data_IF_968058908658
#
_entry.id   IF_968058908658
#
_cell.length_a   1.000
_cell.length_b   1.000
_cell.length_c   1.000
_cell.angle_alpha   90.00
_cell.angle_beta   90.00
_cell.angle_gamma   90.00
#
_symmetry.space_group_name_H-M   'P 1'
#
loop_
_entity.id
_entity.type
_entity.pdbx_description
1 polymer ?
#
# COMPACT_ATOMS: atom_id res chain seq x y z
N UNK A 1 -18.92 11.40 -9.95
CA UNK A 1 -18.19 11.72 -9.12
C UNK A 1 -19.83 12.41 -7.82
N UNK A 2 -19.27 11.87 -6.91
CA UNK A 2 -20.70 12.56 -5.76
C UNK A 2 -19.84 13.65 -5.12
N UNK A 3 -19.67 15.18 -4.95
CA UNK A 3 -19.09 15.94 -4.11
C UNK A 3 -19.94 16.89 -3.43
N UNK A 4 -19.04 17.69 -2.31
CA UNK A 4 -19.93 18.84 -1.67
C UNK A 4 -19.90 20.10 -2.81
N UNK A 5 -21.15 20.87 -2.45
CA UNK A 5 -21.24 22.19 -3.55
C UNK A 5 -20.12 23.02 -3.75
N UNK A 6 -19.82 23.09 -2.10
CA UNK A 6 -18.66 24.18 -2.34
C UNK A 6 -17.25 23.21 -3.35
N UNK A 7 -16.89 22.38 -3.84
CA UNK A 7 -15.91 22.16 -4.70
C UNK A 7 -16.85 21.53 -5.97
N UNK A 8 -17.92 21.92 -6.53
CA UNK A 8 -19.00 22.20 -7.62
C UNK A 8 -18.34 24.01 -8.14
N UNK A 9 -17.36 24.07 -8.66
CA UNK A 9 -16.89 25.46 -9.28
C UNK A 9 -17.22 25.51 -10.78
N UNK A 10 -17.55 24.54 -10.83
CA UNK A 10 -17.67 24.09 -12.99
C UNK A 10 -19.05 23.90 -13.07
N UNK A 11 -19.98 24.11 -12.42
CA UNK A 11 -21.37 22.89 -12.56
C UNK A 11 -21.70 23.74 -14.09
N UNK A 12 -21.42 23.89 -15.01
CA UNK A 12 -21.79 24.62 -15.90
C UNK A 12 -20.70 23.93 -17.31
N UNK A 13 -19.98 23.31 -16.82
CA UNK A 13 -18.75 23.07 -17.93
C UNK A 13 -18.79 21.40 -17.29
N UNK A 14 -18.86 20.82 -18.34
CA UNK A 14 -18.99 19.18 -18.69
C UNK A 14 -17.00 18.81 -18.38
N UNK A 15 -16.34 18.45 -17.36
CA UNK A 15 -14.86 18.39 -16.90
C UNK A 15 -14.83 16.69 -17.62
N UNK A 16 -15.81 15.89 -18.28
CA UNK A 16 -15.57 14.73 -18.96
C UNK A 16 -16.64 13.98 -19.19
N UNK A 17 -16.78 13.25 -20.08
CA UNK A 17 -17.55 12.36 -20.27
C UNK A 17 -16.97 11.04 -20.62
N UNK A 18 -17.81 9.73 -20.18
CA UNK A 18 -17.10 8.34 -19.62
C UNK A 18 -18.19 7.58 -19.94
N UNK A 19 -18.23 6.35 -20.99
CA UNK A 19 -19.34 5.66 -21.33
C UNK A 19 -20.35 5.40 -20.37
N UNK A 20 -19.64 4.74 -18.78
CA UNK A 20 -19.85 4.17 -18.28
C UNK A 20 -20.28 4.67 -16.56
N UNK A 21 -20.40 5.93 -16.86
CA UNK A 21 -20.72 6.74 -15.72
C UNK A 21 -21.70 6.31 -14.87
N UNK A 22 -23.41 6.31 -15.84
CA UNK A 22 -24.41 5.99 -15.26
C UNK A 22 -24.64 4.67 -15.08
N UNK A 23 -23.96 3.81 -15.18
CA UNK A 23 -24.20 2.25 -15.16
C UNK A 23 -24.72 1.89 -13.69
N UNK A 24 -26.06 1.64 -14.12
CA UNK A 24 -27.42 0.94 -12.78
C UNK A 24 -25.66 0.01 -12.10
N UNK A 25 -25.31 -0.85 -12.47
CA UNK A 25 -24.62 -2.24 -12.18
C UNK A 25 -23.32 -1.66 -11.30
N UNK A 26 -22.46 -0.58 -11.82
CA UNK A 26 -21.27 -0.04 -10.81
C UNK A 26 -21.89 1.48 -9.58
N UNK A 27 -23.40 1.39 -9.71
CA UNK A 27 -23.89 2.22 -8.88
C UNK A 27 -24.13 1.19 -7.83
N UNK A 28 -24.47 0.23 -8.12
CA UNK A 28 -24.91 -0.69 -7.28
C UNK A 28 -23.62 -1.28 -6.70
N UNK A 29 -22.80 -1.94 -7.23
CA UNK A 29 -21.39 -2.03 -6.41
C UNK A 29 -20.50 -1.11 -5.40
N UNK A 30 -20.33 0.27 -6.05
CA UNK A 30 -20.55 1.32 -5.46
C UNK A 30 -20.97 1.14 -3.77
N UNK A 31 -22.50 1.12 -3.64
CA UNK A 31 -22.98 0.94 -2.77
C UNK A 31 -22.59 0.27 -2.01
N UNK A 32 -22.41 -1.05 -2.27
CA UNK A 32 -22.26 -2.36 -1.51
C UNK A 32 -20.82 -2.43 -0.70
N UNK A 33 -19.74 -1.71 -1.52
CA UNK A 33 -18.26 -1.60 -1.02
C UNK A 33 -18.34 -0.71 -0.18
N UNK A 34 -19.51 0.45 -0.21
CA UNK A 34 -19.42 1.66 1.03
C UNK A 34 -20.38 0.58 1.77
N UNK A 35 -21.29 0.45 1.69
CA UNK A 35 -22.08 -0.47 2.79
C UNK A 35 -20.92 -2.13 3.49
N UNK A 36 -20.37 -2.41 3.07
CA UNK A 36 -19.06 -2.92 3.56
C UNK A 36 -18.40 -2.80 4.11
N UNK A 37 -17.41 -1.58 4.17
CA UNK A 37 -16.78 -0.68 4.99
C UNK A 37 -17.61 -0.02 5.90
N UNK A 38 -18.88 0.36 5.96
CA UNK A 38 -19.62 0.44 7.63
C UNK A 38 -19.94 -0.37 8.44
N UNK A 39 -20.22 -1.67 7.59
CA UNK A 39 -20.67 -3.20 8.76
C UNK A 39 -19.79 -3.58 9.24
N UNK A 40 -18.65 -3.57 8.60
CA UNK A 40 -16.98 -4.48 8.48
C UNK A 40 -16.47 -3.91 9.37
N UNK A 41 -16.44 -2.31 10.12
CA UNK A 41 -15.98 -1.37 10.60
C UNK A 41 -14.36 -1.27 10.07
N UNK A 42 -13.95 -1.50 8.53
CA UNK A 42 -13.11 -1.67 7.96
C UNK A 42 -12.22 -0.25 8.34
N UNK A 43 -12.73 0.98 8.49
CA UNK A 43 -11.85 2.26 9.07
C UNK A 43 -11.31 1.95 10.61
N UNK A 44 -11.74 1.73 11.41
CA UNK A 44 -11.24 1.25 12.25
C UNK A 44 -10.16 0.43 12.65
N UNK A 45 -10.25 -1.04 11.84
CA UNK A 45 -9.82 -1.84 11.77
C UNK A 45 -8.99 -1.64 10.78
N UNK A 46 -8.58 -0.37 10.24
CA UNK A 46 -7.34 -0.13 9.45
C UNK A 46 -6.58 0.62 10.24
N UNK A 47 -7.06 1.40 10.76
CA UNK A 47 -5.98 2.23 12.05
C UNK A 47 -5.21 1.52 12.60
N UNK A 48 -5.89 0.23 13.65
CA UNK A 48 -5.11 -1.01 14.05
C UNK A 48 -3.92 -1.58 13.50
N UNK A 49 -4.32 -1.91 12.25
CA UNK A 49 -3.91 -2.67 11.65
C UNK A 49 -2.62 -1.74 10.68
N UNK A 50 -2.98 -0.27 10.75
CA UNK A 50 -1.92 0.90 10.46
C UNK A 50 -0.88 0.65 11.22
N UNK A 51 -0.91 0.53 12.86
CA UNK A 51 -0.25 1.08 13.84
C UNK A 51 0.96 -0.24 13.55
N UNK A 52 0.23 -1.51 14.12
CA UNK A 52 1.14 -2.37 14.13
C UNK A 52 2.17 -2.56 12.43
N UNK A 53 1.27 -2.47 11.64
CA UNK A 53 2.08 -2.12 9.74
C UNK A 53 3.45 -1.32 10.77
N UNK A 54 3.58 -0.03 10.90
CA UNK A 54 3.75 0.73 10.79
C UNK A 54 5.30 0.41 12.03
N UNK A 55 4.78 -0.03 12.73
CA UNK A 55 5.97 -0.72 14.17
C UNK A 55 6.87 -1.59 13.34
N UNK A 56 6.45 -2.87 12.52
CA UNK A 56 6.72 -3.58 11.95
C UNK A 56 8.02 -3.24 11.27
N UNK A 57 7.76 -2.26 10.43
CA UNK A 57 8.17 -1.53 9.37
C UNK A 57 9.04 -0.60 9.93
N UNK A 58 8.96 0.47 11.00
CA UNK A 58 9.98 0.66 11.60
C UNK A 58 10.66 -0.08 12.04
N UNK A 59 10.60 -0.98 13.38
CA UNK A 59 11.75 -1.98 13.22
C UNK A 59 12.68 -2.51 11.93
N UNK A 60 12.06 -3.06 11.06
CA UNK A 60 13.18 -3.67 10.15
C UNK A 60 14.09 -2.34 9.26
N UNK A 61 13.51 -0.90 9.36
CA UNK A 61 14.17 0.35 8.95
C UNK A 61 15.39 0.13 10.07
N UNK A 62 15.37 0.07 11.04
CA UNK A 62 16.18 0.22 12.56
C UNK A 62 17.46 -1.00 12.36
N UNK A 63 16.72 -2.10 11.49
CA UNK A 63 17.64 -3.28 11.22
C UNK A 63 18.42 -3.54 10.50
N UNK A 64 17.90 -2.94 9.40
CA UNK A 64 18.40 -3.14 8.07
C UNK A 64 18.82 -2.12 7.62
N UNK A 65 20.17 -1.62 7.41
CA UNK A 65 20.82 -0.48 6.45
C UNK A 65 20.14 -0.27 5.46
N UNK A 66 19.84 -1.16 4.21
CA UNK A 66 19.13 -0.81 2.87
C UNK A 66 17.68 -0.39 2.89
N UNK A 67 17.33 -0.27 4.39
CA UNK A 67 15.88 0.19 3.96
C UNK A 67 16.57 1.92 4.52
N UNK A 68 15.97 2.61 3.46
CA UNK A 68 16.14 4.35 3.64
C UNK A 68 15.43 5.27 4.42
N UNK A 69 13.91 4.64 3.76
CA UNK A 69 12.59 4.99 4.63
C UNK A 69 11.49 4.45 4.33
N UNK A 70 10.33 4.98 5.39
CA UNK A 70 9.04 3.95 5.48
C UNK A 70 8.29 5.03 5.67
N UNK A 71 7.44 5.04 4.98
CA UNK A 71 5.88 6.27 5.26
C UNK A 71 4.96 5.36 4.48
N UNK A 72 3.78 5.69 5.21
CA UNK A 72 2.50 5.09 4.75
C UNK A 72 1.06 5.72 5.79
N UNK A 73 0.02 5.27 4.91
CA UNK A 73 -1.11 5.69 6.49
C UNK A 73 -2.14 4.91 5.62
N UNK A 74 -2.97 3.92 6.76
CA UNK A 74 -3.82 2.85 7.00
C UNK A 74 -3.07 1.85 6.26
N UNK A 75 -2.78 1.07 4.94
CA UNK A 75 -2.91 0.01 4.51
C UNK A 75 -2.13 -0.02 3.56
N UNK A 76 -1.70 1.63 3.02
CA UNK A 76 -0.85 2.13 2.01
C UNK A 76 0.19 2.40 2.55
N UNK A 77 1.50 1.38 2.38
CA UNK A 77 3.29 2.08 3.00
C UNK A 77 3.95 1.54 1.88
N UNK A 78 4.96 2.73 1.87
CA UNK A 78 6.03 2.70 0.75
C UNK A 78 7.27 2.46 1.30
N UNK A 79 8.25 1.55 1.43
CA UNK A 79 9.41 1.37 2.13
C UNK A 79 10.43 1.12 0.63
N UNK A 80 11.60 2.60 1.16
CA UNK A 80 12.11 2.74 0.08
C UNK A 80 13.83 2.20 0.23
N UNK A 81 14.02 1.81 -0.63
CA UNK A 81 15.67 0.81 -1.00
C UNK A 81 16.57 1.68 -1.16
N UNK A 82 17.49 1.82 -0.66
CA UNK A 82 18.92 2.31 -0.60
C UNK A 82 20.41 2.25 -0.57
N UNK A 83 21.29 2.62 -1.78
CA UNK A 83 22.45 1.94 -1.45
C UNK A 83 23.35 2.61 -0.09
N UNK A 84 22.76 3.98 -0.10
CA UNK A 84 23.80 4.63 0.53
C UNK A 84 22.28 5.79 1.10
N UNK A 85 22.35 5.70 2.75
CA UNK A 85 21.81 6.60 3.43
C UNK A 85 21.93 8.24 3.52
N UNK A 86 23.49 8.62 2.97
CA UNK A 86 23.72 10.15 2.87
C UNK A 86 23.50 10.14 1.51
N UNK A 87 23.75 10.12 0.24
CA UNK A 87 23.75 10.51 -1.26
C UNK A 87 22.25 9.76 -1.50
N UNK A 88 21.16 8.91 -0.78
CA UNK A 88 20.21 8.60 -1.17
C UNK A 88 20.09 7.58 -2.49
N UNK A 89 21.00 6.96 -2.62
CA UNK A 89 21.23 6.27 -4.07
C UNK A 89 20.16 5.16 -3.75
N UNK A 90 19.43 5.03 -4.75
CA UNK A 90 18.20 4.02 -5.05
C UNK A 90 18.63 2.50 -5.55
N UNK A 91 18.42 1.56 -4.56
CA UNK A 91 18.87 0.07 -4.49
C UNK A 91 17.93 -0.80 -5.58
N UNK A 92 18.27 -0.36 -6.71
CA UNK A 92 17.15 -1.06 -7.94
C UNK A 92 17.48 -2.61 -7.63
N UNK A 93 18.67 -3.18 -7.90
CA UNK A 93 18.85 -4.58 -7.84
C UNK A 93 18.03 -5.44 -6.43
N UNK A 94 18.62 -4.52 -5.52
CA UNK A 94 18.23 -5.08 -4.20
C UNK A 94 16.76 -5.37 -4.67
N UNK A 95 15.62 -4.08 -4.38
CA UNK A 95 14.61 -3.93 -4.44
C UNK A 95 14.10 -5.09 -5.79
N UNK A 96 14.48 -5.45 -6.83
CA UNK A 96 14.12 -6.36 -7.79
C UNK A 96 14.69 -7.89 -7.21
N UNK A 97 15.23 -8.21 -6.47
CA UNK A 97 15.64 -9.69 -5.78
C UNK A 97 14.84 -9.23 -4.59
N UNK A 98 14.41 -8.26 -3.83
CA UNK A 98 13.16 -8.70 -2.74
C UNK A 98 11.71 -8.73 -3.69
N UNK A 99 11.43 -8.40 -4.51
CA UNK A 99 10.19 -8.69 -5.29
C UNK A 99 9.87 -10.10 -5.70
N UNK A 100 10.89 -10.66 -6.55
CA UNK A 100 11.27 -12.14 -6.74
C UNK A 100 11.20 -13.31 -5.82
N UNK A 101 11.54 -12.54 -4.47
CA UNK A 101 11.86 -13.18 -3.46
C UNK A 101 10.40 -13.53 -2.44
N UNK A 102 10.08 -12.92 -2.86
CA UNK A 102 8.55 -12.34 -1.91
C UNK A 102 7.38 -13.17 -2.71
N UNK A 103 7.72 -12.97 -3.94
CA UNK A 103 6.77 -13.54 -4.91
C UNK A 103 7.05 -15.06 -4.88
N UNK A 104 8.08 -15.88 -4.63
CA UNK A 104 8.22 -17.13 -4.69
C UNK A 104 8.02 -17.53 -3.35
N UNK A 105 7.86 -16.75 -2.64
CA UNK A 105 6.87 -17.06 -1.28
C UNK A 105 5.13 -16.92 -1.41
N UNK A 106 4.81 -16.36 -2.07
CA UNK A 106 3.57 -16.08 -2.54
C UNK A 106 2.86 -14.79 -2.26
N UNK A 107 3.92 -14.11 -2.32
CA UNK A 107 3.57 -12.31 -1.60
C UNK A 107 4.17 -11.42 -2.85
N UNK A 108 2.35 -10.86 -3.08
CA UNK A 108 2.76 -10.27 -4.31
C UNK A 108 2.46 -8.51 -3.97
N UNK A 109 2.93 -7.32 -4.73
CA UNK A 109 3.15 -6.25 -4.60
C UNK A 109 3.76 -5.31 -5.77
N UNK A 110 3.71 -4.14 -5.29
CA UNK A 110 4.26 -3.02 -6.84
C UNK A 110 5.60 -2.67 -6.17
N UNK A 111 6.65 -2.42 -7.00
CA UNK A 111 7.61 -1.45 -7.31
C UNK A 111 7.30 -0.23 -7.98
N UNK A 112 7.20 0.83 -6.92
CA UNK A 112 7.73 2.12 -8.01
C UNK A 112 8.92 2.89 -7.90
N UNK A 113 9.33 3.58 -8.74
CA UNK A 113 10.26 4.13 -9.17
C UNK A 113 11.46 3.17 -9.00
N UNK A 114 11.82 2.33 -9.12
CA UNK A 114 12.75 1.16 -8.86
C UNK A 114 13.12 0.36 -8.02
N UNK A 115 12.76 1.38 -6.67
CA UNK A 115 13.40 1.61 -5.28
C UNK A 115 12.16 1.46 -4.17
N UNK A 116 11.46 1.32 -4.27
CA UNK A 116 9.87 1.91 -3.66
C UNK A 116 9.21 0.45 -3.84
N UNK A 117 9.02 0.01 -2.59
CA UNK A 117 8.20 -1.20 -2.40
C UNK A 117 6.86 -0.70 -1.78
N UNK A 118 5.66 -0.68 -2.55
CA UNK A 118 4.31 -0.64 -2.50
C UNK A 118 3.81 -1.59 -2.02
N UNK A 119 3.27 -1.73 -0.25
CA UNK A 119 2.04 -2.92 0.15
C UNK A 119 1.17 -2.00 0.74
N UNK A 120 -0.22 -2.87 -0.26
CA UNK A 120 -1.44 -2.10 -0.51
C UNK A 120 -2.15 -3.36 -0.10
N UNK A 121 -2.14 -3.97 1.14
CA UNK A 121 -3.53 -5.41 1.14
C UNK A 121 -4.59 -4.62 0.76
N UNK A 122 -5.78 -5.99 0.74
CA UNK A 122 -6.87 -5.71 0.89
C UNK A 122 -7.78 -5.09 2.55
N UNK A 123 -8.64 -4.37 2.32
CA UNK A 123 -8.94 -3.57 3.89
C UNK A 123 -9.35 -4.63 4.52
N UNK A 124 -10.08 -5.68 4.52
CA UNK A 124 -10.38 -7.39 4.54
C UNK A 124 -9.19 -8.06 5.24
N UNK A 125 -7.92 -8.21 4.97
CA UNK A 125 -6.85 -8.72 5.43
C UNK A 125 -7.21 -9.11 7.23
N UNK A 126 -6.79 -10.50 7.31
CA UNK A 126 -6.47 -10.98 8.68
C UNK A 126 -5.45 -10.18 9.53
N UNK A 127 -5.14 -10.25 10.82
CA UNK A 127 -3.69 -9.70 11.64
C UNK A 127 -3.09 -11.03 11.05
N UNK A 128 -3.61 -12.61 10.86
CA UNK A 128 -2.63 -13.73 10.74
C UNK A 128 -2.34 -13.62 9.40
N UNK A 129 -3.11 -13.15 8.21
CA UNK A 129 -2.08 -13.15 6.74
C UNK A 129 -1.49 -11.90 6.68
N UNK A 130 -1.98 -10.93 7.15
CA UNK A 130 -0.74 -9.70 7.76
C UNK A 130 0.65 -9.94 7.92
N UNK A 131 0.35 -10.50 9.33
CA UNK A 131 2.05 -11.23 9.99
C UNK A 131 2.75 -11.92 8.90
N UNK A 132 2.09 -12.66 8.53
CA UNK A 132 2.86 -13.53 7.57
C UNK A 132 3.39 -12.93 6.26
N UNK A 133 2.67 -11.59 5.44
CA UNK A 133 2.84 -11.15 4.63
C UNK A 133 4.52 -10.57 4.98
N UNK A 134 4.26 -9.96 6.07
CA UNK A 134 5.53 -8.98 6.70
C UNK A 134 6.64 -9.94 7.21
N UNK A 135 6.47 -10.64 7.59
CA UNK A 135 7.72 -11.88 8.06
C UNK A 135 8.07 -12.28 6.41
N UNK A 136 7.60 -12.72 5.24
CA UNK A 136 8.15 -13.03 3.88
C UNK A 136 8.74 -12.02 3.30
N UNK A 137 8.31 -10.63 3.94
CA UNK A 137 8.98 -9.11 3.64
C UNK A 137 10.31 -9.25 4.42
N UNK A 138 10.13 -9.10 5.39
CA UNK A 138 11.32 -9.33 6.38
C UNK A 138 12.33 -10.00 5.73
N UNK A 139 12.04 -11.70 6.02
CA UNK A 139 13.06 -12.73 5.22
C UNK A 139 13.53 -12.04 3.81
N UNK A 140 13.16 -11.51 2.62
CA UNK A 140 13.52 -10.83 1.56
C UNK A 140 14.49 -9.91 1.73
N UNK A 141 14.07 -9.17 2.63
CA UNK A 141 15.16 -8.04 3.30
C UNK A 141 16.08 -8.48 3.80
N UNK A 142 15.97 -9.04 4.42
CA UNK A 142 17.35 -9.79 5.61
C UNK A 142 18.63 -10.50 4.59
N UNK A 143 17.73 -11.18 3.00
CA UNK A 143 18.53 -11.69 2.45
C UNK A 143 19.46 -10.81 1.22
N UNK A 144 18.75 -9.62 1.06
CA UNK A 144 19.42 -8.62 0.21
C UNK A 144 19.96 -7.30 1.28
N UNK A 145 20.36 -7.45 2.42
CA UNK A 145 20.95 -6.90 3.29
C UNK A 145 22.89 -7.42 3.19
N UNK A 146 23.35 -6.90 3.14
CA UNK A 146 24.90 -7.26 2.79
C UNK A 146 24.99 -7.04 4.77
#
# INVERSE_FOLDING_TARGET
>A
MVTKDKYNTAAEISLGHYTHEKSALGCAAALATMEAIEQEKLLEKTREDSEFVKARLQQMRDKYSIIGDVRGIGLLWGVELVTNHITKERAYDAAEQVLYQCLNQGLSFKVSQGNVIQLSPPLIITREELTKALDIFEHAIAHVCP
#
